data_IF_506146682613
#
_entry.id   IF_506146682613
#
_cell.length_a   1.000
_cell.length_b   1.000
_cell.length_c   1.000
_cell.angle_alpha   90.00
_cell.angle_beta   90.00
_cell.angle_gamma   90.00
#
_symmetry.space_group_name_H-M   'P 1'
#
loop_
_entity.id
_entity.type
_entity.pdbx_description
1 polymer ?
#
# COMPACT_ATOMS: atom_id res chain seq x y z
N UNK A 1 -14.81 14.29 19.91
CA UNK A 1 -13.07 13.95 20.67
C UNK A 1 -12.21 14.80 19.87
N UNK A 2 -11.77 15.57 21.14
CA UNK A 2 -10.97 16.88 20.88
C UNK A 2 -9.78 15.91 20.69
N UNK A 3 -8.56 16.37 19.27
CA UNK A 3 -7.54 16.29 18.99
C UNK A 3 -6.56 16.87 19.37
N UNK A 4 -5.46 16.38 20.49
CA UNK A 4 -4.78 17.55 21.09
C UNK A 4 -3.67 18.27 19.99
N UNK A 5 -3.63 17.50 18.78
CA UNK A 5 -3.03 17.98 17.49
C UNK A 5 -3.34 19.22 16.80
N UNK A 6 -4.50 18.69 16.60
CA UNK A 6 -5.50 19.02 15.48
C UNK A 6 -6.00 20.66 15.73
N UNK A 7 -6.48 20.82 17.05
CA UNK A 7 -7.47 21.78 17.41
C UNK A 7 -6.38 23.22 17.81
N UNK A 8 -5.17 23.25 18.41
CA UNK A 8 -4.87 24.40 18.51
C UNK A 8 -4.52 24.99 17.35
N UNK A 9 -4.13 23.99 16.10
CA UNK A 9 -3.68 24.06 14.66
C UNK A 9 -4.97 24.70 14.00
N UNK A 10 -6.31 24.14 13.85
CA UNK A 10 -7.60 24.76 13.39
C UNK A 10 -7.94 25.85 13.78
N UNK A 11 -7.42 26.30 15.55
CA UNK A 11 -7.73 27.46 15.97
C UNK A 11 -6.86 28.91 15.17
N UNK A 12 -5.96 28.50 15.63
CA UNK A 12 -4.53 29.15 14.64
C UNK A 12 -5.28 29.62 13.21
N UNK A 13 -5.20 28.33 12.60
CA UNK A 13 -5.93 28.55 11.10
C UNK A 13 -7.00 29.48 11.07
N UNK A 14 -8.05 29.46 11.94
CA UNK A 14 -9.18 30.30 11.98
C UNK A 14 -8.98 31.96 12.19
N UNK A 15 -8.24 32.24 12.96
CA UNK A 15 -8.04 33.91 12.56
C UNK A 15 -7.53 34.40 11.00
N UNK A 16 -7.26 33.65 9.92
CA UNK A 16 -6.90 34.04 8.59
C UNK A 16 -7.69 34.09 7.64
N UNK A 17 -7.93 34.58 7.00
CA UNK A 17 -9.09 35.07 5.74
C UNK A 17 -9.17 33.41 5.09
N UNK A 18 -9.94 33.00 4.06
CA UNK A 18 -9.85 31.48 3.30
C UNK A 18 -8.49 31.85 2.50
N UNK A 19 -8.41 32.49 1.68
CA UNK A 19 -7.41 32.74 0.51
C UNK A 19 -5.89 32.57 1.38
N UNK A 20 -5.31 33.41 2.82
CA UNK A 20 -4.57 33.55 3.31
C UNK A 20 -4.13 31.73 4.14
N UNK A 21 -5.55 31.11 4.20
CA UNK A 21 -5.05 30.13 5.09
C UNK A 21 -5.00 28.91 4.12
N UNK A 22 -5.69 29.04 2.68
CA UNK A 22 -5.43 28.24 1.82
C UNK A 22 -3.85 28.06 1.24
N UNK A 23 -3.25 29.24 1.01
CA UNK A 23 -1.61 29.34 0.71
C UNK A 23 -0.52 28.81 1.63
N UNK A 24 -1.14 29.35 3.25
CA UNK A 24 -0.22 28.57 4.47
C UNK A 24 -0.67 27.26 4.73
N UNK A 25 -1.60 26.81 4.49
CA UNK A 25 -1.52 24.91 4.43
C UNK A 25 -1.27 24.42 3.14
N UNK A 26 -1.03 24.69 1.98
CA UNK A 26 -0.40 24.52 0.87
C UNK A 26 1.02 24.67 1.00
N UNK A 27 1.63 25.48 1.19
CA UNK A 27 3.02 25.70 1.57
C UNK A 27 3.38 25.01 2.89
N UNK A 28 2.70 25.07 4.14
CA UNK A 28 3.27 23.96 5.17
C UNK A 28 3.02 22.60 4.70
N UNK A 29 2.11 22.23 3.90
CA UNK A 29 1.90 20.56 3.34
C UNK A 29 3.11 20.39 2.31
N UNK A 30 3.88 21.25 1.34
CA UNK A 30 4.55 21.58 0.47
C UNK A 30 5.96 21.39 1.02
N UNK A 31 6.27 21.68 1.81
CA UNK A 31 7.45 22.27 3.28
C UNK A 31 7.37 20.52 4.04
N UNK A 32 6.34 20.41 4.84
CA UNK A 32 5.95 19.06 5.19
C UNK A 32 6.98 17.89 3.71
N UNK A 33 6.18 17.74 2.68
CA UNK A 33 6.46 16.73 1.76
C UNK A 33 7.90 16.64 1.29
N UNK A 34 8.65 17.64 1.61
CA UNK A 34 9.98 18.05 0.95
C UNK A 34 10.77 17.91 2.36
N UNK A 35 10.62 18.13 3.54
CA UNK A 35 10.69 17.32 4.75
C UNK A 35 11.31 16.27 4.90
N UNK A 36 10.13 15.36 4.53
CA UNK A 36 9.30 14.24 4.63
C UNK A 36 10.99 13.14 3.45
N UNK A 37 10.66 13.67 1.97
CA UNK A 37 11.12 13.40 0.98
C UNK A 37 12.67 12.95 1.98
N UNK A 38 13.01 14.58 2.71
CA UNK A 38 14.41 14.70 2.46
C UNK A 38 14.94 13.82 3.57
N UNK A 39 13.77 13.63 4.83
CA UNK A 39 14.28 12.38 5.90
C UNK A 39 14.31 11.13 5.02
N UNK A 40 13.14 11.00 4.62
CA UNK A 40 13.36 9.19 4.02
C UNK A 40 14.75 9.32 3.13
N UNK A 41 14.98 9.97 2.33
CA UNK A 41 16.46 9.80 1.58
C UNK A 41 17.95 9.57 2.07
N UNK A 42 17.56 10.30 3.23
CA UNK A 42 19.05 10.06 4.05
C UNK A 42 18.88 9.05 4.97
N UNK A 43 17.24 8.79 5.48
CA UNK A 43 17.26 7.41 6.09
C UNK A 43 17.86 6.38 5.21
N UNK A 44 17.18 6.09 4.34
CA UNK A 44 17.22 5.13 2.80
C UNK A 44 18.85 5.11 2.43
N UNK A 45 19.88 6.52 2.62
CA UNK A 45 21.09 5.69 1.89
C UNK A 45 21.66 5.44 3.22
N UNK A 46 21.49 5.77 4.51
CA UNK A 46 22.32 5.50 5.51
C UNK A 46 21.95 3.92 5.65
N UNK A 47 20.69 3.04 5.83
CA UNK A 47 20.11 1.55 5.43
C UNK A 47 21.02 1.36 3.95
N UNK A 48 20.76 1.53 3.13
CA UNK A 48 21.38 0.76 2.06
C UNK A 48 23.11 0.75 2.15
N UNK A 49 23.60 1.63 2.36
CA UNK A 49 25.11 1.61 2.80
C UNK A 49 25.16 0.59 3.83
N UNK A 50 24.40 0.53 4.66
CA UNK A 50 24.59 -0.90 6.08
C UNK A 50 24.57 -2.06 5.12
N UNK A 51 23.47 -2.59 4.43
CA UNK A 51 23.39 -3.89 4.41
C UNK A 51 23.16 -4.26 2.75
N UNK A 52 23.95 -2.98 1.95
CA UNK A 52 24.66 -3.94 0.73
C UNK A 52 23.44 -3.94 -0.50
N UNK A 53 22.84 -4.15 -0.62
CA UNK A 53 21.32 -5.36 -0.84
C UNK A 53 20.85 -4.63 -2.16
N UNK A 54 21.00 -5.04 -3.29
CA UNK A 54 19.88 -4.27 -4.57
C UNK A 54 18.72 -4.00 -4.24
N UNK A 55 17.96 -5.41 -3.70
CA UNK A 55 16.65 -4.79 -2.92
C UNK A 55 16.45 -3.42 -1.94
N UNK A 56 17.18 -2.95 -1.30
CA UNK A 56 16.85 -1.82 -0.56
C UNK A 56 16.82 -0.77 -1.28
N UNK A 57 17.46 -0.56 -2.59
CA UNK A 57 18.00 0.35 -3.36
C UNK A 57 16.35 0.44 -4.06
N UNK A 58 15.93 -0.93 -4.74
CA UNK A 58 14.51 -1.11 -5.39
C UNK A 58 13.38 -0.11 -4.20
N UNK A 59 13.55 -1.27 -3.55
CA UNK A 59 12.43 -0.26 -2.22
C UNK A 59 12.20 1.10 -1.84
N UNK A 60 13.28 2.05 -1.77
CA UNK A 60 13.85 2.81 -1.26
C UNK A 60 13.14 3.97 -2.64
N UNK A 61 13.95 3.57 -3.66
CA UNK A 61 13.37 3.99 -5.30
C UNK A 61 11.55 4.68 -5.78
N UNK A 62 11.24 3.06 -5.26
CA UNK A 62 9.63 3.31 -5.03
C UNK A 62 8.99 4.01 -4.29
N UNK A 63 9.56 3.83 -3.09
CA UNK A 63 8.61 4.59 -1.84
C UNK A 63 8.70 5.96 -2.03
N UNK A 64 10.07 6.42 -2.78
CA UNK A 64 9.72 8.01 -2.66
C UNK A 64 8.75 8.79 -3.32
N UNK A 65 8.16 8.46 -4.42
CA UNK A 65 7.48 8.92 -4.87
C UNK A 65 5.75 9.44 -4.54
N UNK A 66 5.26 7.93 -3.57
CA UNK A 66 4.39 7.42 -3.32
C UNK A 66 4.48 8.68 -1.75
N UNK A 67 5.20 8.79 -1.16
CA UNK A 67 5.02 9.46 0.28
C UNK A 67 4.87 10.98 -0.25
N UNK A 68 5.76 11.74 -1.32
CA UNK A 68 5.61 12.91 -1.67
C UNK A 68 4.32 13.42 -1.79
N UNK A 69 3.66 12.74 -3.09
CA UNK A 69 2.29 12.61 -3.34
C UNK A 69 1.14 12.79 -2.11
N UNK A 70 1.41 11.64 -1.30
CA UNK A 70 1.03 11.17 -0.26
C UNK A 70 0.59 12.89 1.01
N UNK A 71 1.90 13.26 1.11
CA UNK A 71 2.39 14.68 2.31
C UNK A 71 1.74 15.73 1.22
N UNK A 72 1.83 15.74 -0.11
CA UNK A 72 1.14 16.75 -1.11
C UNK A 72 -0.23 17.15 -0.53
N UNK A 73 -0.79 15.55 -1.00
CA UNK A 73 -2.26 15.76 -0.84
C UNK A 73 -3.00 15.20 0.02
N UNK A 74 -2.24 14.96 1.54
CA UNK A 74 -2.24 15.58 2.79
C UNK A 74 -2.76 16.83 3.05
N UNK A 75 -2.11 17.96 2.17
CA UNK A 75 -3.08 18.91 2.38
C UNK A 75 -3.74 19.44 2.16
N UNK A 76 -4.42 18.64 0.71
CA UNK A 76 -5.95 19.06 0.78
C UNK A 76 -6.70 18.58 1.45
N UNK A 77 -6.52 17.31 2.13
CA UNK A 77 -7.40 16.86 3.34
C UNK A 77 -7.34 17.59 4.55
N UNK A 78 -6.53 18.48 4.69
CA UNK A 78 -6.20 19.10 5.90
C UNK A 78 -6.72 20.76 5.34
N UNK A 79 -7.06 20.93 4.24
CA UNK A 79 -7.97 22.04 3.83
C UNK A 79 -9.66 21.88 4.28
N UNK A 80 -9.82 20.88 3.80
CA UNK A 80 -10.72 20.33 3.44
C UNK A 80 -11.87 19.99 5.47
N UNK A 81 -10.91 19.49 5.70
CA UNK A 81 -11.08 19.66 7.27
C UNK A 81 -10.72 21.28 8.10
N UNK A 82 -10.48 21.90 7.82
CA UNK A 82 -10.08 23.43 8.09
C UNK A 82 -10.88 24.26 8.07
N UNK A 83 -11.89 24.00 6.22
CA UNK A 83 -12.63 24.79 6.08
C UNK A 83 -14.07 24.68 6.25
N UNK A 84 -14.72 23.55 7.07
CA UNK A 84 -15.64 23.08 7.90
C UNK A 84 -16.11 24.50 9.12
N UNK A 85 -15.31 24.55 9.86
CA UNK A 85 -15.18 25.90 10.63
C UNK A 85 -15.55 27.21 10.08
N UNK A 86 -15.77 27.64 8.27
CA UNK A 86 -16.07 28.67 8.25
C UNK A 86 -17.26 28.45 8.14
N UNK A 87 -18.06 29.24 8.70
CA UNK A 87 -19.55 28.99 8.38
C UNK A 87 -19.72 30.20 7.33
N UNK A 88 -19.38 30.55 6.46
CA UNK A 88 -19.44 31.02 5.62
C UNK A 88 -18.85 30.98 4.02
N UNK A 89 -18.88 29.16 4.04
CA UNK A 89 -18.20 29.16 2.49
C UNK A 89 -19.61 28.83 2.16
N UNK A 90 -19.62 29.11 0.51
CA UNK A 90 -20.88 29.01 -0.47
C UNK A 90 -20.65 27.27 -0.58
N UNK A 91 -19.22 26.60 -0.33
CA UNK A 91 -19.47 25.71 -0.87
C UNK A 91 -19.57 24.26 0.61
N UNK A 92 -20.38 23.44 0.27
CA UNK A 92 -20.80 22.71 1.09
C UNK A 92 -19.94 21.43 1.98
N UNK A 93 -19.47 21.23 3.22
CA UNK A 93 -18.60 20.07 3.39
C UNK A 93 -18.71 18.94 2.92
N UNK A 94 -20.01 18.48 2.68
CA UNK A 94 -19.60 17.48 1.21
C UNK A 94 -19.74 17.48 0.43
N UNK A 95 -19.88 18.80 -0.67
CA UNK A 95 -19.31 18.79 -2.03
C UNK A 95 -17.27 18.92 -1.88
N UNK A 96 -17.06 19.18 -1.09
CA UNK A 96 -15.78 19.55 -0.33
C UNK A 96 -14.63 18.06 -0.39
N UNK A 97 -15.78 17.34 0.41
CA UNK A 97 -15.58 16.24 0.61
C UNK A 97 -15.26 15.01 -0.56
N UNK A 98 -16.32 15.28 -1.14
CA UNK A 98 -16.95 14.68 -2.48
C UNK A 98 -15.77 14.61 -3.97
N UNK A 99 -15.20 16.29 -3.78
CA UNK A 99 -15.12 16.81 -4.63
C UNK A 99 -13.25 16.58 -4.99
N UNK A 100 -12.84 16.47 -3.56
CA UNK A 100 -11.40 16.90 -3.40
C UNK A 100 -10.63 15.79 -2.69
N UNK A 101 -11.25 15.49 -1.43
CA UNK A 101 -10.72 14.83 -0.26
C UNK A 101 -10.86 13.02 -1.08
N UNK A 102 -12.20 12.91 -1.76
CA UNK A 102 -12.32 11.37 -1.82
C UNK A 102 -11.62 10.67 -2.95
N UNK A 103 -10.77 11.92 -4.20
CA UNK A 103 -10.32 11.47 -5.75
C UNK A 103 -8.90 11.54 -4.47
N UNK A 104 -8.58 12.64 -3.55
CA UNK A 104 -7.43 12.48 -3.31
C UNK A 104 -7.23 11.08 -2.98
N UNK A 105 -8.08 10.52 -1.65
CA UNK A 105 -7.51 9.76 -1.02
C UNK A 105 -7.50 7.90 -2.07
N UNK A 106 -8.19 8.03 -3.08
CA UNK A 106 -8.38 7.17 -4.23
C UNK A 106 -7.08 7.16 -4.93
N UNK A 107 -6.45 8.37 -5.49
CA UNK A 107 -4.90 8.84 -6.21
C UNK A 107 -3.83 8.06 -5.14
N UNK A 108 -4.22 8.63 -3.24
CA UNK A 108 -3.10 7.81 -2.88
C UNK A 108 -3.30 6.45 -2.75
N UNK A 109 -4.45 5.98 -2.56
CA UNK A 109 -4.24 3.97 -2.34
C UNK A 109 -3.86 3.66 -4.13
N UNK A 110 -3.99 4.50 -5.03
CA UNK A 110 -3.58 3.69 -6.35
C UNK A 110 -2.08 3.85 -6.55
N UNK A 111 -1.41 5.02 -5.91
CA UNK A 111 0.07 5.43 -6.56
C UNK A 111 0.30 4.26 -5.02
N UNK A 112 0.14 4.19 -3.71
CA UNK A 112 1.00 3.01 -2.90
C UNK A 112 0.59 1.76 -3.40
N UNK A 113 -0.34 1.44 -4.56
CA UNK A 113 -0.68 0.45 -5.17
C UNK A 113 0.05 0.19 -6.27
N UNK A 114 0.32 0.63 -6.92
CA UNK A 114 1.35 1.03 -7.99
C UNK A 114 2.80 0.55 -7.55
N UNK A 115 3.27 1.35 -6.34
CA UNK A 115 4.74 1.31 -5.45
C UNK A 115 4.83 0.05 -5.19
N UNK A 116 3.64 -0.50 -4.42
CA UNK A 116 3.85 -2.01 -3.84
C UNK A 116 3.73 -2.84 -5.09
N UNK A 117 3.23 -3.01 -6.08
CA UNK A 117 3.43 -3.65 -7.15
C UNK A 117 4.39 -3.56 -8.24
N UNK A 118 5.03 -2.37 -8.04
CA UNK A 118 6.28 -2.65 -8.66
C UNK A 118 8.42 -2.67 -7.30
N UNK A 119 7.66 -3.02 -6.61
CA UNK A 119 8.31 -3.43 -5.24
C UNK A 119 8.57 -5.21 -5.34
N UNK A 120 7.86 -5.44 -5.74
CA UNK A 120 7.17 -6.91 -5.34
C UNK A 120 7.97 -7.26 -7.07
N UNK A 121 7.62 -6.74 -8.20
CA UNK A 121 7.99 -7.51 -9.19
C UNK A 121 9.18 -7.11 -10.00
N UNK A 122 10.10 -5.77 -9.14
CA UNK A 122 11.04 -5.89 -9.19
C UNK A 122 12.13 -6.73 -8.14
N UNK A 123 11.51 -7.21 -6.36
CA UNK A 123 11.94 -8.39 -6.03
C UNK A 123 12.08 -9.73 -6.67
N UNK A 124 10.92 -9.79 -7.48
CA UNK A 124 10.87 -11.12 -8.19
C UNK A 124 12.04 -11.55 -9.19
N UNK A 125 12.03 -10.48 -10.25
CA UNK A 125 13.23 -10.33 -11.04
C UNK A 125 14.52 -10.16 -10.92
N UNK A 126 14.81 -9.96 -9.50
CA UNK A 126 16.23 -10.13 -9.02
C UNK A 126 16.49 -11.49 -8.35
N UNK A 127 15.64 -11.90 -7.81
CA UNK A 127 15.54 -13.77 -7.80
C UNK A 127 15.56 -14.22 -8.56
N UNK A 128 14.46 -13.95 -9.98
CA UNK A 128 14.96 -14.86 -10.73
C UNK A 128 15.93 -14.63 -12.01
N UNK A 129 17.00 -13.69 -11.92
CA UNK A 129 17.72 -13.48 -12.95
C UNK A 129 19.09 -14.39 -12.11
N UNK A 130 19.12 -15.28 -11.10
CA UNK A 130 19.49 -16.54 -11.33
C UNK A 130 19.16 -17.60 -12.45
N UNK A 131 17.85 -17.69 -13.45
CA UNK A 131 17.72 -18.61 -14.29
C UNK A 131 17.21 -19.62 -14.27
N UNK A 132 16.64 -19.91 -12.47
CA UNK A 132 16.44 -21.20 -12.21
C UNK A 132 15.09 -21.53 -12.30
N UNK A 133 14.10 -20.47 -12.53
CA UNK A 133 12.50 -20.44 -12.13
C UNK A 133 11.73 -20.02 -12.90
N UNK A 134 11.07 -20.89 -13.99
CA UNK A 134 9.93 -19.83 -14.66
C UNK A 134 8.99 -20.14 -14.12
N UNK A 135 8.81 -19.53 -12.65
CA UNK A 135 7.34 -18.99 -12.03
C UNK A 135 7.50 -17.60 -11.84
N UNK A 136 8.16 -17.05 -12.11
CA UNK A 136 8.14 -15.39 -12.15
C UNK A 136 7.25 -15.20 -12.46
N UNK A 137 6.47 -15.13 -13.85
CA UNK A 137 5.81 -14.09 -14.46
C UNK A 137 4.38 -14.69 -13.69
N UNK A 138 4.23 -16.05 -13.20
CA UNK A 138 3.21 -16.47 -12.85
C UNK A 138 2.56 -15.79 -11.43
N UNK A 139 3.79 -15.02 -10.79
CA UNK A 139 3.62 -15.28 -9.54
C UNK A 139 3.26 -13.34 -9.41
N UNK A 140 4.30 -12.65 -10.42
CA UNK A 140 4.02 -11.46 -10.72
C UNK A 140 2.57 -11.04 -11.27
N UNK A 141 1.92 -11.53 -12.05
CA UNK A 141 0.32 -11.50 -12.86
C UNK A 141 -0.22 -12.08 -11.31
N UNK A 142 -0.36 -12.73 -11.16
CA UNK A 142 -1.50 -13.58 -9.17
C UNK A 142 -0.85 -12.07 -8.75
N UNK A 143 0.12 -11.57 -8.17
CA UNK A 143 0.63 -10.58 -7.33
C UNK A 143 -0.42 -8.98 -8.25
N UNK A 144 0.15 -9.21 -9.09
CA UNK A 144 -0.28 -7.60 -9.68
C UNK A 144 -2.22 -7.88 -9.56
N UNK A 145 -2.56 -9.00 -10.05
CA UNK A 145 -4.05 -8.95 -9.63
C UNK A 145 -4.61 -8.89 -8.10
N UNK A 146 -3.89 -9.49 -7.47
CA UNK A 146 -4.40 -9.24 -6.06
C UNK A 146 -4.53 -7.62 -5.88
N UNK A 147 -3.18 -7.03 -6.04
CA UNK A 147 -3.12 -5.80 -5.36
C UNK A 147 -3.93 -4.75 -6.59
N UNK A 148 -4.42 -4.60 -7.64
CA UNK A 148 -5.39 -3.89 -8.32
C UNK A 148 -6.28 -4.51 -7.57
N UNK A 149 -7.16 -5.70 -7.39
CA UNK A 149 -8.14 -5.56 -7.09
C UNK A 149 -8.52 -5.40 -5.77
N UNK A 150 -7.45 -5.73 -4.82
CA UNK A 150 -7.37 -4.80 -3.42
C UNK A 150 -7.48 -3.70 -3.61
N UNK A 151 -7.05 -2.71 -4.01
CA UNK A 151 -6.79 -1.15 -4.48
C UNK A 151 -7.94 -0.76 -4.91
N UNK A 152 -8.50 -1.34 -5.83
CA UNK A 152 -10.22 -1.24 -6.21
C UNK A 152 -10.93 -1.18 -5.14
N UNK A 153 -11.06 -2.41 -4.49
CA UNK A 153 -12.28 -2.63 -3.13
C UNK A 153 -12.25 -1.39 -2.72
N UNK A 154 -10.45 -1.16 -1.65
CA UNK A 154 -10.50 0.06 -1.38
C UNK A 154 -10.93 1.25 -2.13
N UNK A 155 -10.67 1.54 -3.08
CA UNK A 155 -10.90 2.56 -3.56
C UNK A 155 -12.91 3.06 -3.67
N UNK A 156 -13.54 1.86 -3.88
CA UNK A 156 -14.92 2.05 -3.56
C UNK A 156 -15.30 1.67 -2.21
N UNK A 157 -14.64 1.39 -1.55
CA UNK A 157 -14.68 1.83 0.01
C UNK A 157 -14.92 3.40 0.46
N UNK A 158 -13.81 3.84 -0.34
CA UNK A 158 -13.93 5.71 -0.17
C UNK A 158 -15.46 6.68 -0.94
N UNK A 159 -15.94 5.82 -1.08
CA UNK A 159 -16.70 6.48 -2.01
C UNK A 159 -18.44 5.62 -1.29
N UNK A 160 -17.92 4.70 0.07
CA UNK A 160 -19.27 4.39 0.14
C UNK A 160 -19.84 3.60 -0.07
N UNK A 161 -19.51 2.99 -1.27
CA UNK A 161 -19.92 1.95 -2.19
C UNK A 161 -20.19 0.41 -1.06
N UNK A 162 -21.15 -0.05 -1.19
CA UNK A 162 -21.05 -1.46 -0.31
C UNK A 162 -20.01 -2.42 -1.11
N UNK A 163 -18.89 -2.79 -0.41
CA UNK A 163 -17.71 -4.11 -0.75
C UNK A 163 -18.09 -5.13 -0.23
N UNK A 164 -19.25 -5.24 0.64
CA UNK A 164 -19.71 -6.57 1.09
C UNK A 164 -20.08 -7.30 -0.24
N UNK A 165 -20.90 -7.52 -0.86
CA UNK A 165 -21.19 -8.60 -2.13
C UNK A 165 -19.91 -9.11 -3.05
N UNK A 166 -18.61 -7.79 -3.17
CA UNK A 166 -17.63 -8.25 -3.70
C UNK A 166 -17.01 -9.10 -2.90
N UNK A 167 -16.66 -8.67 -1.73
CA UNK A 167 -15.90 -9.57 -0.47
C UNK A 167 -16.52 -11.00 -0.51
N UNK A 168 -18.24 -10.94 -0.43
CA UNK A 168 -18.74 -12.46 -0.71
C UNK A 168 -18.40 -13.03 -1.73
N UNK A 169 -18.18 -12.30 -2.93
CA UNK A 169 -17.58 -13.08 -3.99
C UNK A 169 -16.42 -13.68 -4.23
N UNK A 170 -15.72 -12.76 -3.67
CA UNK A 170 -14.30 -12.88 -3.69
C UNK A 170 -13.75 -14.06 -2.75
N UNK A 171 -14.47 -14.58 -1.45
CA UNK A 171 -14.64 -15.59 -0.74
C UNK A 171 -15.18 -16.70 -1.04
N UNK A 172 -16.19 -16.86 -1.70
CA UNK A 172 -16.48 -18.02 -2.48
C UNK A 172 -15.43 -18.21 -3.43
N UNK A 173 -15.25 -17.14 -4.48
CA UNK A 173 -14.22 -17.45 -5.30
C UNK A 173 -12.69 -18.41 -4.74
N UNK A 174 -12.36 -17.15 -3.61
CA UNK A 174 -11.29 -18.12 -2.94
C UNK A 174 -11.57 -19.68 -2.53
N UNK A 175 -12.87 -20.14 -1.67
CA UNK A 175 -13.01 -21.45 -1.03
C UNK A 175 -12.80 -22.43 -2.64
N UNK A 176 -13.34 -22.07 -4.20
CA UNK A 176 -13.53 -22.75 -4.88
C UNK A 176 -12.00 -23.08 -5.44
N UNK A 177 -10.52 -22.03 -5.31
CA UNK A 177 -9.46 -22.12 -5.76
C UNK A 177 -8.30 -22.48 -4.71
N UNK A 178 -9.06 -22.77 -3.16
CA UNK A 178 -8.64 -23.29 -2.08
C UNK A 178 -8.83 -25.37 -2.52
N UNK A 179 -9.98 -25.42 -2.88
CA UNK A 179 -10.42 -26.56 -2.87
C UNK A 179 -9.54 -27.33 -4.02
N UNK A 180 -9.68 -26.56 -5.57
CA UNK A 180 -8.92 -26.83 -6.57
C UNK A 180 -7.02 -26.89 -6.46
N UNK A 181 -6.63 -25.94 -5.14
CA UNK A 181 -5.36 -26.22 -4.93
C UNK A 181 -4.87 -27.33 -3.41
N UNK A 182 -5.86 -28.07 -3.45
CA UNK A 182 -5.79 -28.98 -1.54
C UNK A 182 -5.18 -29.78 -2.04
N UNK A 183 -4.48 -30.97 -3.11
CA UNK A 183 -4.17 -31.92 -3.61
C UNK A 183 -2.30 -31.44 -3.74
N UNK A 184 -1.94 -30.23 -3.45
CA UNK A 184 -0.89 -29.59 -4.05
C UNK A 184 -0.65 -28.61 -2.62
N UNK A 185 -1.16 -28.63 -1.88
CA UNK A 185 -0.99 -27.78 -0.83
C UNK A 185 -0.97 -29.14 0.35
N UNK A 186 -1.43 -30.31 0.63
CA UNK A 186 -1.13 -31.11 1.50
C UNK A 186 0.34 -32.21 0.83
N UNK A 187 0.65 -32.25 -0.56
CA UNK A 187 1.68 -32.82 -1.33
C UNK A 187 2.73 -32.05 -0.56
N UNK A 188 2.82 -30.63 -0.95
CA UNK A 188 3.87 -29.90 -0.45
C UNK A 188 4.13 -29.69 1.00
N UNK A 189 3.26 -29.72 1.95
CA UNK A 189 3.26 -30.10 3.73
C UNK A 189 3.56 -31.32 3.97
N UNK A 190 3.66 -32.39 3.16
CA UNK A 190 4.06 -33.62 3.31
C UNK A 190 5.48 -33.84 2.81
N UNK A 191 5.84 -33.30 1.88
CA UNK A 191 7.10 -32.85 1.72
C UNK A 191 8.26 -32.78 2.77
N UNK A 192 7.42 -31.43 3.46
CA UNK A 192 8.45 -30.39 4.13
C UNK A 192 8.13 -31.34 5.76
N UNK A 193 7.55 -31.98 5.90
CA UNK A 193 7.08 -32.80 7.22
C UNK A 193 8.25 -33.97 7.27
N UNK A 194 8.54 -34.67 5.99
CA UNK A 194 9.56 -35.47 5.27
C UNK A 194 10.62 -35.00 5.66
N UNK A 195 11.03 -33.99 5.10
CA UNK A 195 12.48 -33.15 5.34
C UNK A 195 12.19 -32.59 6.70
N UNK A 196 11.59 -32.10 7.64
CA UNK A 196 11.99 -31.73 9.29
C UNK A 196 12.05 -32.85 10.04
N UNK A 197 11.32 -33.88 9.59
CA UNK A 197 11.79 -35.56 10.65
C UNK A 197 12.73 -36.02 10.15
N UNK A 198 13.69 -35.86 9.21
CA UNK A 198 14.70 -36.57 9.47
C UNK A 198 13.90 -38.46 8.86
N UNK A 199 12.96 -38.71 8.33
CA UNK A 199 12.43 -39.77 8.16
C UNK A 199 13.41 -40.83 7.27
N UNK A 200 13.90 -39.90 6.19
CA UNK A 200 14.49 -40.67 4.99
C UNK A 200 16.09 -39.76 4.39
N UNK A 201 17.03 -40.08 4.35
CA UNK A 201 18.21 -39.27 3.90
C UNK A 201 18.49 -39.95 2.58
N UNK A 202 18.78 -39.00 1.46
CA UNK A 202 19.35 -39.46 0.29
C UNK A 202 20.06 -40.68 0.20
N UNK A 203 20.12 -41.73 -0.22
CA UNK A 203 20.69 -42.74 0.11
C UNK A 203 19.67 -44.12 0.82
N UNK A 204 18.99 -43.94 1.19
CA UNK A 204 18.40 -44.97 2.51
C UNK A 204 17.08 -45.83 1.11
N UNK A 205 17.75 -46.83 1.91
CA UNK A 205 16.83 -47.91 1.20
C UNK A 205 15.09 -48.17 1.60
N UNK A 206 14.23 -47.90 0.83
CA UNK A 206 13.49 -47.68 1.10
C UNK A 206 12.07 -48.35 0.55
N UNK A 207 11.30 -49.26 1.64
CA UNK A 207 10.26 -50.50 1.06
C UNK A 207 8.96 -49.69 0.89
N UNK A 208 8.53 -49.60 -0.01
CA UNK A 208 7.08 -49.59 -0.55
C UNK A 208 6.03 -50.69 -0.18
N UNK A 209 5.06 -50.43 0.99
CA UNK A 209 4.39 -51.58 0.87
C UNK A 209 2.95 -51.34 0.20
N UNK A 210 2.34 -52.11 -1.06
CA UNK A 210 1.52 -52.40 -1.75
C UNK A 210 0.01 -52.55 -1.47
#
# INVERSE_FOLDING_TARGET
>A
MANPVLDPLLEYLSGYGVVERTILVLAVSFAAALVLEFVVLKVARKVVRQTGSKFDDVVVSEVRWPLVVTAALGGIWLLTVSSADAANVIVSERDLQDFFARPAAVLIVLIWAFALNRIVNRAVDLVDKTGKYDFAPIFSNVWTFIVLAGAGVLSLSIYNIAITPLLGAAGIAGIAVGFAAKDTVANFFGGLALYFDDTYKIGDYVVLDT
#
